data_IF_531843356328
#
_entry.id   IF_531843356328
#
_cell.length_a   1.000
_cell.length_b   1.000
_cell.length_c   1.000
_cell.angle_alpha   90.00
_cell.angle_beta   90.00
_cell.angle_gamma   90.00
#
_symmetry.space_group_name_H-M   'P 1'
#
loop_
_entity.id
_entity.type
_entity.pdbx_description
1 polymer ?
#
# COMPACT_ATOMS: atom_id res chain seq x y z
N UNK A 1 -11.61 18.57 -4.85
CA UNK A 1 -10.72 18.65 -3.33
C UNK A 1 -9.33 18.37 -3.67
N UNK A 2 -8.67 19.29 -3.30
CA UNK A 2 -7.42 19.65 -3.39
C UNK A 2 -6.46 18.71 -2.25
N UNK A 3 -5.72 17.74 -2.52
CA UNK A 3 -4.84 17.26 -2.24
C UNK A 3 -3.68 17.93 -1.61
N UNK A 4 -3.57 18.10 -0.59
CA UNK A 4 -2.33 18.61 -0.23
C UNK A 4 -0.99 17.66 0.14
N UNK A 5 0.08 17.64 -1.16
CA UNK A 5 1.07 16.92 -1.05
C UNK A 5 1.88 17.55 0.44
N UNK A 6 2.18 16.32 1.65
CA UNK A 6 2.76 17.09 2.14
C UNK A 6 4.98 16.75 1.74
N UNK A 7 5.00 17.60 1.52
CA UNK A 7 6.68 17.93 1.59
C UNK A 7 7.28 17.79 1.90
N UNK A 8 7.75 16.34 2.75
CA UNK A 8 8.17 16.13 3.48
C UNK A 8 10.44 16.85 2.83
N UNK A 9 10.22 17.77 3.08
CA UNK A 9 11.75 18.35 2.86
C UNK A 9 12.53 18.44 4.05
N UNK A 10 13.21 17.30 4.78
CA UNK A 10 14.10 16.70 5.60
C UNK A 10 15.29 17.09 4.75
N UNK A 11 16.61 17.15 5.19
CA UNK A 11 17.54 17.50 4.47
C UNK A 11 18.28 16.21 4.49
N UNK A 12 19.05 15.73 3.59
CA UNK A 12 19.36 14.49 3.44
C UNK A 12 20.24 13.74 4.29
N UNK A 13 21.46 15.06 4.82
CA UNK A 13 22.24 15.34 5.90
C UNK A 13 21.80 14.11 7.12
N UNK A 14 21.04 14.40 7.63
CA UNK A 14 20.40 13.39 8.93
C UNK A 14 19.90 12.06 8.77
N UNK A 15 19.81 11.67 7.47
CA UNK A 15 19.28 10.37 7.34
C UNK A 15 20.81 9.20 7.48
N UNK A 16 21.45 10.08 6.82
CA UNK A 16 23.09 8.98 6.67
C UNK A 16 23.75 9.26 7.92
N UNK A 17 23.57 10.08 8.86
CA UNK A 17 23.82 9.94 10.27
C UNK A 17 23.39 8.86 10.96
N UNK A 18 21.99 8.95 10.94
CA UNK A 18 21.08 7.78 11.53
C UNK A 18 21.52 6.08 11.13
N UNK A 19 21.59 6.03 9.78
CA UNK A 19 22.13 4.69 8.94
C UNK A 19 23.28 4.44 9.68
N UNK A 20 24.46 4.98 9.49
CA UNK A 20 25.90 4.93 9.95
C UNK A 20 25.70 4.80 11.43
N UNK A 21 25.14 4.88 12.56
CA UNK A 21 24.70 4.42 13.87
C UNK A 21 24.33 3.40 13.93
N UNK A 22 23.09 2.70 13.19
CA UNK A 22 22.42 1.54 12.76
C UNK A 22 23.85 0.51 12.57
N UNK A 23 24.27 1.00 11.79
CA UNK A 23 25.62 -0.16 11.00
C UNK A 23 26.57 -0.31 12.27
N UNK A 24 26.59 0.69 12.57
CA UNK A 24 28.03 0.75 13.92
C UNK A 24 26.97 -0.10 15.03
N UNK A 25 26.36 -0.15 15.52
CA UNK A 25 25.44 -0.75 16.75
C UNK A 25 25.09 -2.25 16.51
N UNK A 26 25.05 -2.33 15.13
CA UNK A 26 25.21 -3.86 14.44
C UNK A 26 26.20 -4.43 14.59
N UNK A 27 27.04 -3.59 14.05
CA UNK A 27 28.96 -4.32 14.48
C UNK A 27 29.40 -4.52 15.56
N UNK A 28 29.03 -3.75 16.73
CA UNK A 28 29.12 -4.41 18.06
C UNK A 28 28.53 -4.97 18.65
N UNK A 29 27.56 -5.91 18.02
CA UNK A 29 26.93 -7.19 18.76
C UNK A 29 27.29 -8.31 17.90
N UNK A 30 28.10 -8.02 16.57
CA UNK A 30 28.55 -8.85 16.02
C UNK A 30 29.89 -9.36 15.91
N UNK A 31 30.56 -10.06 17.06
CA UNK A 31 31.65 -10.44 17.44
C UNK A 31 31.84 -11.55 17.20
N UNK A 32 31.92 -12.47 16.04
CA UNK A 32 32.20 -14.01 15.38
C UNK A 32 31.83 -14.51 14.31
N UNK A 33 33.11 -14.99 13.64
CA UNK A 33 33.08 -15.43 12.51
C UNK A 33 33.03 -15.27 10.91
N UNK A 34 33.35 -14.90 9.99
CA UNK A 34 33.20 -15.01 8.33
C UNK A 34 33.42 -16.60 8.03
N UNK A 35 32.14 -16.65 6.97
CA UNK A 35 32.85 -17.57 6.18
C UNK A 35 31.59 -17.09 4.93
N UNK A 36 32.72 -16.79 3.90
CA UNK A 36 32.20 -17.32 2.54
C UNK A 36 30.79 -16.98 1.57
N UNK A 37 30.96 -16.13 0.53
CA UNK A 37 30.40 -15.48 -0.91
C UNK A 37 29.31 -16.39 -1.12
N UNK A 38 28.34 -16.11 -1.21
CA UNK A 38 27.18 -16.47 -2.60
C UNK A 38 26.61 -15.61 -2.90
N UNK A 39 26.79 -14.55 -3.83
CA UNK A 39 26.17 -13.08 -4.78
C UNK A 39 24.54 -13.95 -4.92
N UNK A 40 24.16 -13.38 -3.94
CA UNK A 40 22.66 -12.89 -4.08
C UNK A 40 22.44 -12.10 -3.27
N UNK A 41 21.93 -10.93 -4.00
CA UNK A 41 21.84 -9.20 -3.59
C UNK A 41 21.85 -8.92 -2.37
N UNK A 42 22.85 -8.75 -1.93
CA UNK A 42 23.15 -8.20 -0.14
C UNK A 42 22.11 -6.77 0.49
N UNK A 43 20.78 -7.53 0.78
CA UNK A 43 19.84 -6.54 1.85
C UNK A 43 20.34 -6.22 2.48
N UNK A 44 20.88 -5.33 3.15
CA UNK A 44 21.59 -4.71 4.61
C UNK A 44 20.56 -5.31 5.71
N UNK A 45 21.20 -5.55 6.79
CA UNK A 45 20.59 -6.14 8.08
C UNK A 45 19.12 -4.73 8.49
N UNK A 46 19.51 -3.81 8.17
CA UNK A 46 18.29 -2.76 8.43
C UNK A 46 17.28 -2.90 7.51
N UNK A 47 17.79 -3.26 6.10
CA UNK A 47 16.38 -3.53 5.21
C UNK A 47 16.06 -4.58 5.34
N UNK A 48 16.61 -5.76 6.41
CA UNK A 48 15.94 -6.99 7.05
C UNK A 48 14.72 -6.60 8.31
N UNK A 49 15.27 -5.33 8.50
CA UNK A 49 14.64 -5.06 10.05
C UNK A 49 13.14 -4.34 9.75
N UNK A 50 13.86 -3.33 8.59
CA UNK A 50 12.48 -2.09 8.27
C UNK A 50 11.26 -3.17 7.46
N UNK A 51 11.99 -4.26 6.70
CA UNK A 51 11.06 -5.25 6.30
C UNK A 51 10.31 -5.94 6.99
N UNK A 52 10.93 -6.34 8.17
CA UNK A 52 10.03 -6.95 8.97
C UNK A 52 9.43 -6.83 10.01
N UNK A 53 9.42 -5.51 10.15
CA UNK A 53 8.23 -4.06 11.05
C UNK A 53 7.17 -3.83 10.21
N UNK A 54 7.61 -3.86 8.79
CA UNK A 54 6.66 -3.43 7.68
C UNK A 54 5.53 -4.51 8.10
N UNK A 55 6.30 -5.88 7.89
CA UNK A 55 5.48 -6.72 7.99
C UNK A 55 4.71 -7.16 9.00
N UNK A 56 5.00 -6.93 10.37
CA UNK A 56 4.15 -6.80 11.35
C UNK A 56 3.24 -5.70 11.09
N UNK A 57 3.59 -4.62 11.02
CA UNK A 57 2.20 -3.47 10.67
C UNK A 57 1.27 -4.22 10.00
N UNK A 58 1.61 -4.81 8.50
CA UNK A 58 0.51 -5.57 7.23
C UNK A 58 0.01 -7.03 8.55
N UNK A 59 0.82 -7.93 9.65
CA UNK A 59 0.33 -8.51 10.53
C UNK A 59 -1.24 -8.06 11.61
N UNK A 60 -0.75 -6.71 11.47
CA UNK A 60 -2.45 -5.93 12.50
C UNK A 60 -3.48 -5.37 11.57
N UNK A 61 -3.44 -5.47 10.40
CA UNK A 61 -4.18 -5.13 9.78
C UNK A 61 -5.34 -6.66 10.41
N UNK A 62 -7.03 -5.96 10.39
CA UNK A 62 -8.15 -6.52 11.10
C UNK A 62 -8.50 -6.96 10.22
N UNK A 63 -8.19 -8.42 9.40
CA UNK A 63 -8.53 -9.49 8.88
C UNK A 63 -10.07 -9.72 8.65
N UNK A 64 -10.31 -10.09 10.44
CA UNK A 64 -11.90 -10.61 10.59
C UNK A 64 -13.05 -9.36 10.05
N UNK A 65 -12.80 -8.25 10.33
CA UNK A 65 -13.42 -6.91 9.77
C UNK A 65 -13.43 -7.13 8.26
N UNK A 66 -12.42 -7.46 7.86
CA UNK A 66 -12.06 -7.13 6.28
C UNK A 66 -13.06 -8.82 5.50
N UNK A 67 -12.50 -9.63 6.10
CA UNK A 67 -13.96 -10.64 5.71
C UNK A 67 -15.34 -10.42 6.22
N UNK A 68 -15.54 -9.86 7.02
CA UNK A 68 -17.26 -9.28 7.13
C UNK A 68 -17.29 -8.43 5.97
N UNK A 69 -16.58 -7.97 6.12
CA UNK A 69 -17.03 -6.73 4.57
C UNK A 69 -17.00 -7.12 3.12
N UNK A 70 -16.29 -8.43 3.18
CA UNK A 70 -16.25 -9.46 1.68
C UNK A 70 -17.37 -9.99 1.78
N UNK A 71 -18.18 -10.44 3.04
CA UNK A 71 -19.21 -11.36 2.66
C UNK A 71 -20.54 -10.37 2.79
N UNK A 72 -20.58 -9.60 3.49
CA UNK A 72 -21.31 -8.05 3.13
C UNK A 72 -21.21 -7.81 1.58
N UNK A 73 -20.22 -7.80 0.84
CA UNK A 73 -19.92 -7.04 -0.68
C UNK A 73 -20.77 -8.22 -1.55
N UNK A 74 -20.98 -9.53 -1.13
CA UNK A 74 -20.71 -11.06 -1.80
C UNK A 74 -22.45 -10.81 -1.66
N UNK A 75 -23.29 -10.52 -0.44
CA UNK A 75 -24.57 -10.65 0.25
C UNK A 75 -25.51 -9.55 -0.98
N UNK A 76 -24.59 -8.26 -1.74
CA UNK A 76 -25.25 -7.01 -2.18
C UNK A 76 -25.32 -7.84 -3.61
N UNK A 77 -24.53 -8.34 -3.61
CA UNK A 77 -24.04 -9.37 -5.10
C UNK A 77 -25.25 -10.32 -5.60
N UNK A 78 -25.57 -11.09 -4.64
CA UNK A 78 -26.47 -11.67 -4.55
C UNK A 78 -27.92 -11.16 -5.23
N UNK A 79 -28.51 -10.45 -5.61
CA UNK A 79 -29.37 -9.30 -5.73
C UNK A 79 -29.62 -9.24 -7.63
N UNK A 80 -27.98 -9.26 -8.12
CA UNK A 80 -27.80 -9.07 -9.18
C UNK A 80 -27.72 -10.59 -9.75
N UNK A 81 -28.80 -10.50 -11.03
CA UNK A 81 -28.79 -11.64 -12.36
C UNK A 81 -27.00 -11.44 -12.76
N UNK A 82 -26.90 -12.86 -12.87
CA UNK A 82 -26.04 -13.33 -13.73
C UNK A 82 -26.14 -13.31 -15.07
N UNK A 83 -25.09 -12.69 -15.71
CA UNK A 83 -25.50 -12.28 -17.51
C UNK A 83 -24.64 -13.34 -18.40
N UNK A 84 -25.49 -13.85 -18.96
CA UNK A 84 -24.51 -14.43 -19.93
C UNK A 84 -24.20 -13.98 -21.20
N UNK A 85 -23.04 -14.30 -21.83
CA UNK A 85 -21.71 -13.66 -22.70
C UNK A 85 -22.99 -13.16 -23.96
N UNK A 86 -23.49 -14.04 -24.30
CA UNK A 86 -25.15 -13.89 -25.33
C UNK A 86 -25.46 -12.49 -24.77
N UNK A 87 -25.99 -12.50 -23.87
CA UNK A 87 -27.03 -11.07 -23.15
C UNK A 87 -25.60 -9.91 -23.28
N UNK A 88 -24.47 -9.86 -22.52
CA UNK A 88 -23.69 -9.12 -22.95
C UNK A 88 -23.26 -8.68 -24.17
N UNK A 89 -23.43 -9.27 -24.93
CA UNK A 89 -22.58 -9.07 -26.14
C UNK A 89 -23.74 -8.25 -27.21
N UNK A 90 -25.03 -8.67 -26.94
CA UNK A 90 -26.62 -7.15 -27.25
C UNK A 90 -26.11 -6.40 -26.56
N UNK A 91 -25.64 -5.81 -25.36
CA UNK A 91 -25.59 -4.57 -24.76
C UNK A 91 -24.26 -4.04 -25.37
N UNK A 92 -23.72 -4.65 -25.85
CA UNK A 92 -21.82 -3.86 -26.53
C UNK A 92 -23.16 -3.04 -27.70
N UNK A 93 -23.98 -4.35 -28.77
CA UNK A 93 -24.26 -3.81 -30.01
C UNK A 93 -25.03 -2.74 -29.57
N UNK A 94 -26.14 -2.56 -28.26
CA UNK A 94 -26.90 -1.60 -28.40
C UNK A 94 -25.97 -0.14 -27.80
N UNK A 95 -25.14 -0.58 -27.06
CA UNK A 95 -23.86 0.55 -26.74
C UNK A 95 -23.36 1.49 -28.04
N UNK A 96 -22.91 0.58 -29.02
CA UNK A 96 -21.87 0.81 -29.93
C UNK A 96 -22.83 1.45 -31.02
N UNK A 97 -24.29 0.92 -31.19
CA UNK A 97 -25.12 1.63 -32.14
C UNK A 97 -25.82 2.76 -31.78
N UNK A 98 -26.58 2.57 -30.63
CA UNK A 98 -27.43 3.30 -30.38
C UNK A 98 -27.15 4.58 -28.92
N UNK A 99 -25.80 4.14 -28.78
CA UNK A 99 -25.24 4.67 -27.16
C UNK A 99 -26.28 4.41 -25.87
N UNK A 100 -26.42 3.91 -25.96
CA UNK A 100 -27.61 3.01 -24.74
C UNK A 100 -26.42 3.24 -23.53
N UNK A 101 -27.21 3.97 -22.70
CA UNK A 101 -26.68 4.40 -21.24
C UNK A 101 -27.28 3.45 -20.27
N UNK A 102 -28.31 2.50 -20.48
CA UNK A 102 -28.79 2.29 -19.54
C UNK A 102 -28.12 0.30 -19.76
N UNK A 103 -27.69 0.16 -21.39
CA UNK A 103 -27.19 -0.70 -21.57
C UNK A 103 -25.82 -0.68 -20.96
N UNK A 104 -24.70 0.13 -21.02
CA UNK A 104 -23.23 0.46 -20.63
C UNK A 104 -23.29 0.29 -19.16
N UNK A 105 -24.88 0.72 -18.32
CA UNK A 105 -24.48 0.68 -16.93
C UNK A 105 -25.03 -0.86 -16.47
N UNK A 106 -25.79 -1.94 -17.29
CA UNK A 106 -26.13 -3.02 -17.23
C UNK A 106 -24.38 -4.12 -17.78
N UNK A 107 -23.86 -3.86 -18.84
CA UNK A 107 -23.07 -3.98 -18.69
C UNK A 107 -21.56 -3.95 -17.75
N UNK A 108 -21.35 -3.08 -16.95
CA UNK A 108 -20.42 -2.36 -16.22
C UNK A 108 -21.29 -3.13 -14.74
N UNK A 109 -22.52 -3.56 -14.32
CA UNK A 109 -22.84 -4.30 -13.78
C UNK A 109 -22.49 -5.84 -13.76
N UNK A 110 -22.46 -6.01 -14.60
CA UNK A 110 -21.89 -7.38 -14.76
C UNK A 110 -20.75 -8.15 -14.70
N UNK A 111 -19.84 -7.17 -14.20
CA UNK A 111 -18.25 -7.53 -14.03
C UNK A 111 -17.94 -7.48 -12.50
N UNK A 112 -19.51 -6.92 -11.80
CA UNK A 112 -18.94 -6.40 -10.30
C UNK A 112 -18.80 -8.31 -9.35
N UNK A 113 -19.46 -9.44 -10.40
CA UNK A 113 -18.80 -10.44 -9.68
C UNK A 113 -18.19 -11.23 -9.86
N UNK A 114 -17.12 -11.32 -11.39
CA UNK A 114 -16.35 -11.32 -11.98
C UNK A 114 -14.86 -10.81 -10.95
N UNK A 115 -15.10 -9.66 -10.41
CA UNK A 115 -14.36 -8.73 -9.34
C UNK A 115 -13.56 -9.43 -8.68
N UNK A 116 -14.63 -10.41 -7.78
CA UNK A 116 -13.95 -10.88 -6.63
C UNK A 116 -13.41 -12.48 -6.95
N UNK A 117 -13.34 -13.02 -8.16
CA UNK A 117 -12.62 -13.97 -8.52
C UNK A 117 -11.46 -13.26 -8.90
N UNK A 118 -11.10 -11.86 -9.66
CA UNK A 118 -9.74 -11.55 -10.07
C UNK A 118 -9.25 -11.12 -8.81
N UNK A 119 -9.87 -10.78 -7.69
CA UNK A 119 -8.82 -9.94 -6.88
C UNK A 119 -8.61 -11.11 -6.03
N UNK A 120 -9.15 -12.38 -6.32
CA UNK A 120 -8.33 -13.41 -5.18
C UNK A 120 -6.51 -13.53 -4.79
N UNK A 121 -6.06 -13.47 -6.31
CA UNK A 121 -4.14 -13.94 -6.25
C UNK A 121 -4.07 -12.86 -5.49
N UNK A 122 -4.71 -11.66 -5.40
CA UNK A 122 -3.78 -10.35 -4.72
C UNK A 122 -4.31 -10.20 -3.11
N UNK A 123 -4.53 -10.92 -2.69
CA UNK A 123 -5.47 -11.32 -1.05
C UNK A 123 -3.95 -11.43 -0.28
N UNK A 124 -3.76 -10.71 0.63
CA UNK A 124 -2.85 -11.12 1.73
C UNK A 124 -1.38 -10.36 0.98
N UNK A 125 -1.17 -9.54 -0.09
CA UNK A 125 -0.24 -9.14 -0.21
C UNK A 125 0.11 -7.68 0.40
N UNK A 126 -0.66 -7.52 1.38
CA UNK A 126 -0.54 -6.17 2.14
C UNK A 126 -1.55 -4.96 2.44
N UNK A 127 -2.80 -5.65 1.48
CA UNK A 127 -3.72 -5.12 1.08
C UNK A 127 -5.20 -5.31 1.41
N UNK A 128 -6.14 -5.13 2.12
CA UNK A 128 -7.44 -5.83 2.73
C UNK A 128 -8.42 -5.85 1.10
N UNK A 129 -8.95 -7.00 1.45
CA UNK A 129 -9.51 -7.71 0.54
C UNK A 129 -11.25 -6.36 0.32
N UNK A 130 -11.38 -5.89 1.06
CA UNK A 130 -12.23 -4.58 0.55
C UNK A 130 -11.68 -3.38 0.10
N UNK A 131 -10.46 -3.03 0.31
CA UNK A 131 -9.62 -1.74 -0.64
C UNK A 131 -9.43 -2.64 -2.22
N UNK A 132 -9.10 -3.69 -2.43
CA UNK A 132 -8.55 -4.81 -3.66
C UNK A 132 -9.95 -4.30 -4.41
N UNK A 133 -11.46 -4.52 -3.47
CA UNK A 133 -12.63 -4.18 -4.81
C UNK A 133 -12.84 -3.39 -4.45
N UNK A 134 -12.46 -2.35 -3.90
CA UNK A 134 -12.64 -0.51 -4.18
C UNK A 134 -12.02 -0.55 -5.30
N UNK A 135 -10.68 -0.44 -5.36
CA UNK A 135 -9.97 -0.31 -6.27
C UNK A 135 -10.30 -1.49 -7.82
N UNK A 136 -10.23 -2.17 -7.33
CA UNK A 136 -10.82 -3.25 -9.07
C UNK A 136 -12.51 -2.78 -9.55
N UNK A 137 -12.93 -2.17 -8.48
CA UNK A 137 -13.95 -1.34 -9.35
C UNK A 137 -14.17 -0.01 -9.73
N UNK A 138 -13.12 0.71 -9.36
CA UNK A 138 -12.85 1.98 -9.96
C UNK A 138 -12.54 1.66 -10.97
N UNK A 139 -11.22 0.73 -11.29
CA UNK A 139 -10.30 0.53 -12.73
C UNK A 139 -11.63 0.20 -13.75
N UNK A 140 -12.20 -0.64 -13.54
CA UNK A 140 -12.86 -1.52 -14.25
C UNK A 140 -13.93 -0.36 -14.45
N UNK A 141 -14.85 0.48 -13.64
CA UNK A 141 -16.05 1.26 -13.86
C UNK A 141 -15.16 2.49 -14.75
N UNK A 142 -14.07 2.98 -14.59
CA UNK A 142 -13.34 3.86 -15.36
C UNK A 142 -13.04 3.63 -16.94
N UNK A 143 -12.75 2.07 -17.44
CA UNK A 143 -11.98 1.24 -18.33
C UNK A 143 -13.43 1.03 -19.16
N UNK A 144 -14.49 1.00 -18.65
CA UNK A 144 -15.87 0.86 -19.69
C UNK A 144 -16.75 1.42 -19.60
N UNK A 145 -16.80 2.67 -18.48
CA UNK A 145 -17.70 3.92 -18.58
C UNK A 145 -16.67 5.02 -19.40
N UNK A 146 -15.67 5.07 -19.29
CA UNK A 146 -14.86 6.03 -20.58
C UNK A 146 -15.04 5.37 -21.98
N UNK A 147 -15.29 4.30 -22.02
CA UNK A 147 -15.36 3.57 -23.50
C UNK A 147 -14.19 3.71 -23.92
N UNK A 148 -12.99 3.22 -23.28
CA UNK A 148 -11.49 3.24 -23.85
C UNK A 148 -11.59 2.21 -24.96
N UNK A 149 -12.43 1.10 -24.92
CA UNK A 149 -12.58 -0.11 -25.38
C UNK A 149 -13.13 -0.04 -26.85
N UNK A 150 -13.63 1.24 -27.43
CA UNK A 150 -14.31 1.45 -28.27
C UNK A 150 -13.18 2.28 -29.06
N UNK A 151 -11.99 2.52 -28.70
CA UNK A 151 -10.99 3.04 -29.68
C UNK A 151 -10.38 1.73 -30.87
N UNK A 152 -10.84 0.49 -30.03
CA UNK A 152 -10.51 -0.63 -31.14
C UNK A 152 -11.35 -0.33 -32.19
N UNK A 153 -10.73 -0.29 -33.09
CA UNK A 153 -11.57 -0.18 -34.50
C UNK A 153 -12.10 -1.67 -35.02
N UNK A 154 -11.16 -2.16 -34.60
CA UNK A 154 -11.50 -3.81 -35.40
C UNK A 154 -13.04 -4.54 -34.12
N UNK A 155 -12.77 -4.23 -32.84
CA UNK A 155 -13.88 -4.74 -32.24
C UNK A 155 -15.19 -4.22 -32.71
N UNK A 156 -15.52 -2.69 -32.60
CA UNK A 156 -15.98 -1.69 -33.19
C UNK A 156 -16.83 -2.50 -34.56
N UNK A 157 -15.85 -2.67 -35.70
CA UNK A 157 -16.50 -3.15 -37.21
C UNK A 157 -17.02 -4.84 -36.53
N UNK A 158 -16.45 -6.13 -35.79
CA UNK A 158 -17.31 -6.88 -35.49
C UNK A 158 -18.27 -6.59 -34.75
N UNK A 159 -18.47 -5.65 -33.56
CA UNK A 159 -19.35 -5.43 -33.40
C UNK A 159 -20.65 -5.18 -34.35
N UNK A 160 -20.88 -4.13 -35.31
CA UNK A 160 -21.34 -3.95 -35.81
C UNK A 160 -21.90 -4.55 -37.37
N UNK A 161 -20.86 -5.39 -37.79
CA UNK A 161 -21.08 -5.84 -38.79
C UNK A 161 -20.76 -7.28 -38.58
N UNK A 162 -19.96 -7.91 -37.62
CA UNK A 162 -20.14 -9.24 -37.52
C UNK A 162 -20.86 -10.28 -37.02
N UNK A 163 -20.67 -11.55 -37.35
CA UNK A 163 -21.24 -12.61 -37.13
C UNK A 163 -21.85 -12.80 -35.38
N UNK A 164 -22.69 -13.63 -34.67
CA UNK A 164 -22.92 -13.74 -33.27
C UNK A 164 -21.70 -14.34 -32.46
N UNK A 165 -20.90 -15.47 -33.63
CA UNK A 165 -19.18 -15.85 -33.09
C UNK A 165 -18.44 -14.33 -32.65
N UNK A 166 -18.05 -13.43 -34.06
CA UNK A 166 -17.46 -12.27 -33.34
C UNK A 166 -17.87 -11.71 -32.05
N UNK A 167 -19.41 -11.54 -31.98
CA UNK A 167 -19.65 -11.05 -31.19
C UNK A 167 -19.12 -11.30 -29.51
N UNK A 168 -19.35 -13.22 -29.83
CA UNK A 168 -19.16 -13.71 -28.36
C UNK A 168 -17.21 -13.67 -28.36
N UNK A 169 -16.67 -13.74 -29.14
CA UNK A 169 -15.30 -13.31 -29.35
C UNK A 169 -14.55 -12.13 -28.98
N UNK A 170 -15.46 -11.04 -29.32
CA UNK A 170 -14.99 -9.50 -28.79
C UNK A 170 -15.43 -9.30 -26.82
N UNK A 171 -16.62 -10.06 -26.78
CA UNK A 171 -17.40 -9.72 -25.17
C UNK A 171 -15.50 -10.85 -24.15
N UNK A 172 -14.76 -12.01 -24.83
CA UNK A 172 -13.55 -12.29 -24.07
C UNK A 172 -12.82 -11.14 -24.24
N UNK A 173 -12.43 -11.00 -25.62
CA UNK A 173 -11.54 -10.17 -25.98
C UNK A 173 -11.71 -8.88 -24.69
N UNK A 174 -12.48 -7.94 -24.31
CA UNK A 174 -12.53 -7.44 -23.53
C UNK A 174 -12.78 -7.38 -22.05
N UNK A 175 -13.36 -8.65 -21.90
CA UNK A 175 -12.89 -9.42 -20.32
C UNK A 175 -11.41 -9.41 -20.23
N UNK A 176 -10.65 -10.01 -20.87
CA UNK A 176 -9.54 -9.99 -21.00
C UNK A 176 -8.78 -8.54 -20.78
N UNK A 177 -9.33 -7.70 -21.75
CA UNK A 177 -8.36 -5.98 -21.48
C UNK A 177 -8.99 -5.58 -20.10
N UNK A 178 -10.33 -5.96 -19.50
CA UNK A 178 -10.80 -5.35 -17.77
C UNK A 178 -9.61 -5.36 -17.22
N UNK A 179 -9.79 -7.18 -17.26
CA UNK A 179 -9.07 -8.01 -16.16
C UNK A 179 -7.25 -7.12 -15.51
N UNK A 180 -6.87 -7.26 -17.65
CA UNK A 180 -5.63 -6.70 -17.31
C UNK A 180 -5.62 -5.35 -16.83
N UNK A 181 -6.29 -4.20 -16.98
CA UNK A 181 -6.50 -3.29 -16.33
C UNK A 181 -6.68 -2.88 -14.66
N UNK A 182 -7.32 -4.37 -14.48
CA UNK A 182 -7.72 -3.94 -12.62
C UNK A 182 -6.44 -4.88 -12.41
N UNK A 183 -5.70 -5.92 -12.99
CA UNK A 183 -4.26 -6.90 -12.37
C UNK A 183 -3.62 -5.24 -11.96
N UNK A 184 -3.44 -4.85 -13.40
CA UNK A 184 -1.94 -3.01 -13.36
C UNK A 184 -2.57 -2.46 -12.37
N UNK A 185 -4.30 -1.94 -12.16
CA UNK A 185 -4.14 -1.29 -10.85
C UNK A 185 -3.77 -1.68 -9.42
N UNK A 186 -4.29 -2.91 -9.63
CA UNK A 186 -4.19 -3.19 -7.98
C UNK A 186 -2.43 -3.40 -7.83
N UNK A 187 -1.78 -4.09 -8.80
CA UNK A 187 -0.67 -4.31 -8.58
C UNK A 187 0.34 -2.75 -8.04
N UNK A 188 0.03 -1.64 -8.90
CA UNK A 188 0.23 -0.37 -8.79
C UNK A 188 -0.19 -0.13 -6.98
N UNK A 189 -1.70 -0.35 -6.42
CA UNK A 189 -2.17 -0.33 -5.05
C UNK A 189 -0.72 -0.65 -4.08
N UNK A 190 -0.90 -2.33 -4.75
CA UNK A 190 -0.18 -2.99 -3.21
C UNK A 190 1.52 -2.25 -3.16
N UNK A 191 2.22 -2.19 -4.66
CA UNK A 191 3.08 -1.66 -4.83
C UNK A 191 3.18 -0.26 -3.75
N UNK A 192 2.76 0.76 -3.99
CA UNK A 192 2.41 2.17 -3.10
C UNK A 192 2.03 1.40 -1.64
N UNK A 193 1.24 0.94 -1.41
CA UNK A 193 1.04 0.21 -0.13
C UNK A 193 1.87 -0.27 0.61
N UNK A 194 3.33 -0.77 -0.30
CA UNK A 194 4.29 -1.69 0.74
C UNK A 194 5.05 -0.66 0.82
N UNK A 195 5.71 0.18 -0.10
CA UNK A 195 6.22 1.71 -0.19
C UNK A 195 5.58 2.27 1.17
N UNK A 196 4.67 2.48 1.49
CA UNK A 196 4.39 3.62 2.89
C UNK A 196 4.12 2.50 4.01
N UNK A 197 4.25 1.24 4.06
CA UNK A 197 4.29 0.49 5.09
C UNK A 197 6.02 -0.11 5.81
N UNK A 198 6.78 0.22 3.90
CA UNK A 198 8.41 0.42 4.52
C UNK A 198 8.77 1.53 5.10
N UNK A 199 8.22 2.91 4.80
CA UNK A 199 8.42 4.10 5.37
C UNK A 199 8.20 4.24 6.72
N UNK A 200 6.81 3.74 6.79
CA UNK A 200 6.09 3.84 8.42
C UNK A 200 7.06 2.47 9.41
N UNK A 201 7.42 1.55 9.06
CA UNK A 201 8.32 0.75 9.42
C UNK A 201 10.18 1.24 9.79
N UNK A 202 10.29 1.89 8.66
CA UNK A 202 11.35 3.15 9.41
C UNK A 202 11.22 4.10 10.66
N UNK A 203 10.14 4.98 10.37
CA UNK A 203 9.90 6.08 11.44
C UNK A 203 9.71 5.10 12.98
N UNK A 204 8.61 3.65 12.97
CA UNK A 204 8.71 3.27 14.24
C UNK A 204 9.85 2.74 14.28
N UNK A 205 10.98 2.32 13.66
CA UNK A 205 12.15 1.41 14.66
C UNK A 205 13.29 2.65 15.17
N UNK A 206 12.69 3.80 14.51
CA UNK A 206 13.52 5.62 14.82
C UNK A 206 12.79 5.36 16.03
N UNK A 207 11.54 5.59 16.55
CA UNK A 207 11.12 5.74 17.55
C UNK A 207 11.33 4.53 18.75
N UNK A 208 10.74 3.89 18.15
CA UNK A 208 11.35 2.14 19.07
C UNK A 208 12.56 2.31 19.94
N UNK A 209 13.97 2.88 18.76
CA UNK A 209 15.39 2.99 19.15
C UNK A 209 15.44 3.88 20.38
N UNK A 210 15.22 5.14 20.36
CA UNK A 210 14.91 6.84 21.19
C UNK A 210 14.37 6.15 22.55
N UNK A 211 12.92 5.55 22.46
CA UNK A 211 12.30 4.90 23.42
C UNK A 211 13.13 3.92 24.37
N UNK A 212 13.87 3.17 24.07
CA UNK A 212 14.89 2.32 24.22
C UNK A 212 16.19 2.45 25.24
N UNK A 213 16.30 3.57 24.35
CA UNK A 213 17.67 4.49 25.21
C UNK A 213 17.40 5.32 26.30
N UNK A 214 16.19 5.73 26.54
CA UNK A 214 15.55 6.76 27.09
C UNK A 214 15.05 5.79 28.70
N UNK A 215 14.45 4.10 27.94
CA UNK A 215 14.60 3.48 29.53
C UNK A 215 15.44 3.48 30.02
N UNK A 216 16.39 2.60 29.22
CA UNK A 216 17.98 2.28 30.05
C UNK A 216 18.44 3.48 30.42
N UNK A 217 18.44 4.97 29.78
CA UNK A 217 19.44 5.80 30.75
C UNK A 217 18.47 6.61 32.27
N UNK A 218 17.49 6.46 31.99
CA UNK A 218 16.57 6.30 32.97
C UNK A 218 16.85 5.38 34.33
N UNK A 219 16.51 4.59 34.18
CA UNK A 219 17.10 3.55 34.97
C UNK A 219 18.91 3.39 35.77
N UNK A 220 19.94 4.34 34.66
CA UNK A 220 20.89 4.53 34.82
C UNK A 220 21.71 5.73 35.68
N UNK A 221 20.91 6.86 35.19
CA UNK A 221 20.88 7.86 35.93
C UNK A 221 19.65 8.53 37.20
N UNK A 222 19.08 7.25 37.15
CA UNK A 222 17.48 7.06 38.83
C UNK A 222 16.90 9.16 38.80
N UNK A 223 16.53 9.18 36.90
CA UNK A 223 16.17 10.35 36.52
C UNK A 223 15.59 10.41 34.76
N UNK A 224 14.60 10.66 34.60
CA UNK A 224 14.55 11.23 33.12
C UNK A 224 15.77 11.40 32.74
N UNK A 225 16.41 11.32 31.53
CA UNK A 225 17.46 11.69 30.37
C UNK A 225 16.90 13.18 29.59
N UNK A 226 17.72 13.94 29.65
CA UNK A 226 16.82 14.88 28.18
C UNK A 226 17.40 14.35 26.49
N UNK A 227 16.88 15.21 26.05
CA UNK A 227 17.07 14.83 24.15
C UNK A 227 18.45 14.75 24.12
N UNK A 228 19.24 16.08 24.59
CA UNK A 228 20.84 16.12 24.63
C UNK A 228 21.54 14.80 25.40
N UNK A 229 20.79 14.21 26.50
CA UNK A 229 21.63 13.00 27.13
C UNK A 229 21.21 11.78 25.87
N UNK A 230 20.47 11.36 25.67
CA UNK A 230 19.80 10.29 24.82
C UNK A 230 20.38 10.67 23.77
N UNK A 231 20.69 12.09 22.47
CA UNK A 231 21.18 12.12 21.51
C UNK A 231 23.08 11.58 21.81
N UNK A 232 23.53 12.15 22.51
CA UNK A 232 24.79 12.03 23.32
C UNK A 232 25.13 10.32 23.36
N UNK A 233 24.16 9.32 24.08
CA UNK A 233 24.63 8.42 24.21
C UNK A 233 24.16 7.58 23.09
N UNK A 234 23.23 7.99 22.32
CA UNK A 234 23.02 6.96 20.90
C UNK A 234 24.00 7.68 19.96
N UNK A 235 24.49 8.60 20.17
CA UNK A 235 25.73 9.15 19.02
C UNK A 235 25.26 10.14 17.72
N UNK A 236 23.86 10.35 17.78
CA UNK A 236 22.92 11.22 17.12
C UNK A 236 23.16 12.36 17.33
N UNK A 237 22.39 13.63 16.53
CA UNK A 237 22.04 14.46 16.74
C UNK A 237 20.66 14.53 17.53
N UNK A 238 20.77 15.67 18.04
CA UNK A 238 19.39 16.14 18.84
C UNK A 238 18.27 16.41 18.09
N UNK A 239 18.35 16.91 16.68
CA UNK A 239 17.26 16.84 15.99
C UNK A 239 16.78 15.90 15.83
N UNK A 240 17.41 14.46 15.43
CA UNK A 240 17.13 12.99 15.51
C UNK A 240 15.67 12.64 16.10
N UNK A 241 16.63 12.01 17.61
CA UNK A 241 15.81 12.24 18.77
C UNK A 241 14.90 13.05 19.05
N UNK A 242 14.59 14.87 18.77
CA UNK A 242 13.19 15.20 18.80
C UNK A 242 12.45 14.90 17.47
N UNK A 243 13.20 14.45 16.33
CA UNK A 243 12.13 14.30 15.15
C UNK A 243 11.02 13.06 15.77
N UNK A 244 12.15 11.82 16.19
CA UNK A 244 11.31 10.65 16.37
C UNK A 244 10.62 10.99 17.76
N UNK A 245 10.17 11.60 18.12
CA UNK A 245 9.57 12.06 19.16
C UNK A 245 8.43 12.74 18.76
N UNK A 246 8.46 13.81 17.86
CA UNK A 246 7.47 14.33 17.34
C UNK A 246 6.63 13.38 16.65
N UNK A 247 7.55 12.16 15.75
CA UNK A 247 6.47 11.53 15.25
C UNK A 247 5.98 10.34 16.05
N UNK A 248 6.21 10.05 17.14
CA UNK A 248 5.63 9.48 18.36
C UNK A 248 4.19 9.88 18.43
N UNK A 249 2.94 9.25 18.07
CA UNK A 249 1.78 9.82 18.39
C UNK A 249 1.79 9.90 20.14
N UNK A 250 2.13 9.04 20.90
CA UNK A 250 2.40 9.15 22.52
C UNK A 250 4.10 9.62 22.57
N UNK A 251 3.69 10.88 23.49
CA UNK A 251 5.11 11.29 24.13
C UNK A 251 5.92 10.05 24.59
N UNK A 252 7.17 9.97 24.48
CA UNK A 252 8.31 9.13 24.98
C UNK A 252 8.14 9.53 26.84
N UNK A 253 7.23 8.93 27.55
CA UNK A 253 7.46 9.18 28.85
C UNK A 253 8.21 9.31 29.51
N UNK A 254 9.69 9.24 29.07
CA UNK A 254 11.15 8.73 30.31
C UNK A 254 11.79 9.26 29.56
N UNK A 255 11.45 10.54 28.65
CA UNK A 255 11.98 11.96 28.76
C UNK A 255 11.80 13.20 29.26
N UNK A 256 12.81 14.36 29.57
CA UNK A 256 12.47 15.69 30.23
C UNK A 256 12.72 16.59 28.88
N UNK A 257 11.65 17.06 28.73
CA UNK A 257 11.54 17.81 27.66
C UNK A 257 11.89 19.36 27.82
N UNK A 258 11.67 19.52 29.25
CA UNK A 258 11.78 21.09 29.83
C UNK A 258 12.82 21.63 30.25
N UNK A 259 13.58 20.61 30.18
CA UNK A 259 14.94 21.23 29.74
C UNK A 259 15.88 21.10 28.60
N UNK A 260 15.24 20.72 27.94
CA UNK A 260 15.61 20.33 26.34
C UNK A 260 15.10 21.48 25.36
N UNK A 261 14.78 22.58 26.27
CA UNK A 261 13.89 23.86 25.38
C UNK A 261 15.06 24.73 25.17
N UNK A 262 15.32 25.34 23.95
CA UNK A 262 16.68 26.89 24.06
C UNK A 262 15.97 28.09 25.28
N UNK A 263 16.85 28.22 26.31
CA UNK A 263 16.75 29.36 26.65
C UNK A 263 15.78 30.62 26.22
N UNK A 264 14.97 30.90 26.52
CA UNK A 264 14.40 32.39 26.32
C UNK A 264 15.39 33.35 27.15
N UNK A 265 16.33 33.67 26.55
CA UNK A 265 16.95 35.41 27.02
C UNK A 265 16.21 36.45 26.38
#
# INVERSE_FOLDING_TARGET
>A
LMANSIKIEGEAGDDNEFLNMMENAAASEAGGEAEEEEDSGNISEEEKEDKKVADDIVSHLNYEEDEKYLKMYLNDLSGIQPMTDTTRSYLLMNIVEDKDKESLKLLTESYLEKIVGWIEPFRGRGALACDLIQEANLAMTAYIGQQEWLNNYEWKDKIKEGSSQDLLDVIKEIDKAVQEEIEGSLNMMIDEQQDVNMVSGKILNKVNLVNDWAVRLREELGRKPTVKEVAENMGVSENIVTEAIRLSSETIEDIDYEKSAPGKE
#
